data_IF_787310422785
#
_entry.id   IF_787310422785
#
_cell.length_a   1.000
_cell.length_b   1.000
_cell.length_c   1.000
_cell.angle_alpha   90.00
_cell.angle_beta   90.00
_cell.angle_gamma   90.00
#
_symmetry.space_group_name_H-M   'P 1'
#
loop_
_entity.id
_entity.type
_entity.pdbx_description
1 polymer ?
#
# COMPACT_ATOMS: atom_id res chain seq x y z
N UNK A 1 37.91 -26.00 35.68
CA UNK A 1 36.43 -25.46 34.95
C UNK A 1 35.75 -24.54 36.34
N UNK A 2 35.88 -23.37 35.30
CA UNK A 2 34.45 -22.42 35.59
C UNK A 2 34.12 -21.53 34.24
N UNK A 3 32.79 -22.22 34.10
CA UNK A 3 32.12 -21.39 33.48
C UNK A 3 31.32 -20.20 33.27
N UNK A 4 31.67 -19.59 33.12
CA UNK A 4 30.99 -18.13 33.08
C UNK A 4 30.81 -17.48 31.74
N UNK A 5 29.70 -17.37 31.34
CA UNK A 5 28.62 -17.24 30.22
C UNK A 5 28.78 -15.86 30.71
N UNK A 6 29.64 -14.58 30.81
CA UNK A 6 29.27 -13.18 31.24
C UNK A 6 28.60 -12.40 29.59
N UNK A 7 27.00 -13.14 29.32
CA UNK A 7 26.48 -12.40 28.69
C UNK A 7 26.13 -11.03 29.53
N UNK A 8 26.59 -9.83 29.04
CA UNK A 8 25.88 -8.68 29.68
C UNK A 8 24.52 -8.24 29.31
N UNK A 9 23.86 -7.77 30.15
CA UNK A 9 22.76 -6.89 29.94
C UNK A 9 22.83 -6.01 28.51
N UNK A 10 24.22 -5.34 28.22
CA UNK A 10 24.38 -4.92 27.46
C UNK A 10 24.71 -5.70 25.80
N UNK A 11 25.32 -6.70 26.32
CA UNK A 11 25.55 -7.57 24.91
C UNK A 11 23.93 -8.12 24.45
N UNK A 12 23.09 -7.65 25.12
CA UNK A 12 21.52 -8.61 25.21
C UNK A 12 20.62 -7.46 24.37
N UNK A 13 20.91 -6.58 25.14
CA UNK A 13 20.25 -4.92 24.47
C UNK A 13 20.87 -5.23 22.85
N UNK A 14 22.07 -4.78 22.64
CA UNK A 14 22.78 -4.91 21.19
C UNK A 14 22.29 -5.89 20.32
N UNK A 15 21.72 -7.31 21.19
CA UNK A 15 21.32 -7.94 20.07
C UNK A 15 19.71 -7.90 19.84
N UNK A 16 19.32 -7.77 20.74
CA UNK A 16 17.65 -7.55 20.85
C UNK A 16 17.72 -6.27 19.63
N UNK A 17 18.65 -4.99 19.71
CA UNK A 17 18.20 -3.71 19.01
C UNK A 17 18.85 -4.32 17.59
N UNK A 18 19.58 -5.02 17.44
CA UNK A 18 20.04 -5.30 15.52
C UNK A 18 19.29 -6.36 15.03
N UNK A 19 18.37 -7.19 15.99
CA UNK A 19 17.71 -8.26 15.42
C UNK A 19 16.23 -7.40 14.99
N UNK A 20 15.95 -5.82 15.77
CA UNK A 20 14.78 -5.38 15.36
C UNK A 20 14.91 -4.52 14.20
N UNK A 21 16.37 -4.31 13.85
CA UNK A 21 16.75 -3.79 12.54
C UNK A 21 16.41 -4.27 11.66
N UNK A 22 17.32 -5.90 11.52
CA UNK A 22 16.96 -6.65 10.73
C UNK A 22 15.83 -6.91 10.34
N UNK A 23 14.99 -6.85 10.98
CA UNK A 23 13.29 -7.47 10.83
C UNK A 23 12.69 -6.01 10.20
N UNK A 24 12.75 -4.82 10.73
CA UNK A 24 12.13 -3.53 9.74
C UNK A 24 13.29 -3.73 8.25
N UNK A 25 14.12 -4.04 8.47
CA UNK A 25 14.76 -3.68 6.95
C UNK A 25 14.53 -4.86 6.05
N UNK A 26 13.97 -5.93 6.61
CA UNK A 26 13.65 -7.18 5.40
C UNK A 26 11.90 -6.46 5.94
N UNK A 27 10.97 -6.30 6.27
CA UNK A 27 9.65 -5.63 6.04
C UNK A 27 9.49 -4.60 5.14
N UNK A 28 10.50 -3.57 5.18
CA UNK A 28 10.27 -2.61 4.21
C UNK A 28 11.09 -2.91 2.92
N UNK A 29 11.79 -4.21 2.83
CA UNK A 29 12.23 -4.43 1.31
C UNK A 29 11.19 -5.83 0.92
N UNK A 30 10.33 -6.46 1.57
CA UNK A 30 9.37 -6.89 1.45
C UNK A 30 8.14 -6.64 1.33
N UNK A 31 7.39 -5.28 1.84
CA UNK A 31 6.37 -4.63 1.89
C UNK A 31 6.63 -3.63 0.63
N UNK A 32 5.56 -3.81 -0.55
CA UNK A 32 5.61 -2.67 -1.06
C UNK A 32 5.18 -1.88 -0.57
N UNK A 33 5.97 -0.87 0.55
CA UNK A 33 5.08 0.18 0.95
C UNK A 33 4.64 1.16 -0.03
N UNK A 34 3.44 1.33 -0.42
CA UNK A 34 2.77 2.16 -1.31
C UNK A 34 3.52 3.73 -0.58
N UNK A 35 4.81 4.44 -1.39
CA UNK A 35 5.19 5.73 -1.43
C UNK A 35 4.16 6.50 -1.96
N UNK A 36 2.97 6.69 -1.53
CA UNK A 36 2.11 7.69 -1.36
C UNK A 36 0.38 7.41 -0.63
N UNK A 37 0.68 7.09 0.62
CA UNK A 37 -0.67 8.02 1.00
C UNK A 37 -0.69 9.56 -0.12
N UNK A 38 -0.60 9.90 -1.28
CA UNK A 38 -1.64 10.68 -1.64
C UNK A 38 -3.08 10.57 -0.72
N UNK A 39 -3.60 11.20 -0.43
CA UNK A 39 -5.12 11.48 -0.15
C UNK A 39 -5.62 10.83 -0.93
N UNK A 40 -5.98 9.73 -1.61
CA UNK A 40 -6.29 9.55 -3.23
C UNK A 40 -8.10 9.67 -3.06
N UNK A 41 -8.43 10.83 -4.00
CA UNK A 41 -9.93 11.06 -3.64
C UNK A 41 -10.81 9.97 -4.34
N UNK A 42 -11.30 9.10 -3.35
CA UNK A 42 -11.71 8.05 -3.74
C UNK A 42 -13.16 8.37 -4.41
N UNK A 43 -13.41 8.56 -5.31
CA UNK A 43 -14.78 8.58 -6.10
C UNK A 43 -15.99 7.61 -6.14
N UNK A 44 -17.13 7.81 -5.72
CA UNK A 44 -18.14 6.81 -6.05
C UNK A 44 -18.51 6.78 -7.93
N UNK A 45 -19.11 5.52 -7.91
CA UNK A 45 -19.29 5.46 -9.48
C UNK A 45 -20.30 6.93 -10.91
N UNK A 46 -20.93 7.24 -9.36
CA UNK A 46 -21.53 8.61 -10.33
C UNK A 46 -20.76 9.42 -10.29
N UNK A 47 -19.73 9.89 -9.36
CA UNK A 47 -18.78 11.15 -9.10
C UNK A 47 -17.59 10.68 -10.57
N UNK A 48 -17.02 9.57 -10.53
CA UNK A 48 -16.14 8.93 -11.38
C UNK A 48 -16.51 9.23 -12.96
N UNK A 49 -17.89 8.68 -12.97
CA UNK A 49 -18.55 8.74 -14.56
C UNK A 49 -18.53 10.67 -14.73
N UNK A 50 -18.87 11.16 -14.22
CA UNK A 50 -19.00 12.71 -14.57
C UNK A 50 -17.48 13.14 -14.73
N UNK A 51 -16.55 13.17 -13.93
CA UNK A 51 -15.13 13.73 -14.17
C UNK A 51 -14.38 12.73 -15.17
N UNK A 52 -14.50 11.86 -15.15
CA UNK A 52 -13.88 10.78 -16.51
C UNK A 52 -14.54 11.37 -17.78
N UNK A 53 -15.70 11.60 -17.71
CA UNK A 53 -17.10 11.83 -18.95
C UNK A 53 -17.11 11.03 -19.54
N UNK A 54 -17.27 9.85 -19.19
CA UNK A 54 -17.39 8.08 -19.56
C UNK A 54 -18.60 7.52 -19.09
N UNK A 55 -19.20 6.45 -20.00
CA UNK A 55 -20.27 5.65 -19.90
C UNK A 55 -20.47 4.63 -18.69
N UNK A 56 -21.38 4.26 -18.03
CA UNK A 56 -21.43 2.85 -17.40
C UNK A 56 -20.79 2.03 -17.52
N UNK A 57 -20.72 1.86 -18.60
CA UNK A 57 -20.11 0.35 -19.75
C UNK A 57 -18.54 0.93 -19.91
N UNK A 58 -18.59 1.99 -20.03
CA UNK A 58 -16.84 2.17 -20.18
C UNK A 58 -15.94 2.13 -18.61
N UNK A 59 -16.70 2.48 -17.91
CA UNK A 59 -16.36 2.28 -16.31
C UNK A 59 -15.87 1.02 -16.22
N UNK A 60 -17.23 0.29 -16.05
CA UNK A 60 -17.47 -1.24 -15.90
C UNK A 60 -16.08 -1.93 -16.59
N UNK A 61 -15.77 -1.45 -17.84
CA UNK A 61 -14.85 -2.45 -18.58
C UNK A 61 -14.05 -1.65 -18.24
N UNK A 62 -13.34 -0.68 -17.90
CA UNK A 62 -12.05 0.23 -17.21
C UNK A 62 -11.66 -0.70 -16.37
N UNK A 63 -12.61 -1.24 -15.24
CA UNK A 63 -12.63 -1.91 -13.89
C UNK A 63 -12.06 -2.91 -14.04
N UNK A 64 -12.60 -4.11 -15.36
CA UNK A 64 -12.57 -5.54 -15.72
C UNK A 64 -10.92 -5.72 -16.20
N UNK A 65 -11.16 -4.51 -17.12
CA UNK A 65 -9.06 -4.47 -17.74
C UNK A 65 -7.94 -3.83 -17.30
N UNK A 66 -8.21 -3.69 -15.58
CA UNK A 66 -7.94 -2.95 -14.83
C UNK A 66 -6.67 -1.42 -14.94
N UNK A 67 -7.72 -0.83 -15.95
CA UNK A 67 -7.82 0.61 -16.03
C UNK A 67 -7.21 1.08 -15.24
N UNK A 68 -8.60 1.31 -14.47
CA UNK A 68 -8.96 2.03 -13.15
C UNK A 68 -8.57 1.64 -12.17
N UNK A 69 -8.04 1.97 -10.98
CA UNK A 69 -7.82 1.60 -10.02
C UNK A 69 -8.75 1.62 -9.23
N UNK A 70 -9.55 1.00 -8.05
CA UNK A 70 -10.88 1.20 -7.04
C UNK A 70 -10.75 0.31 -5.74
N UNK A 71 -10.98 0.48 -4.85
CA UNK A 71 -11.58 -0.10 -3.69
C UNK A 71 -12.83 -0.56 -2.86
N UNK A 72 -13.47 -1.55 -2.54
CA UNK A 72 -14.48 -2.01 -2.11
C UNK A 72 -14.34 -1.04 -0.68
N UNK A 73 -15.57 -0.56 -0.15
CA UNK A 73 -15.87 0.13 1.13
C UNK A 73 -17.13 0.31 1.18
N UNK A 74 -17.43 -0.66 2.32
CA UNK A 74 -19.03 -0.81 3.07
C UNK A 74 -20.19 -1.24 1.59
N UNK A 75 -19.17 -2.62 1.08
CA UNK A 75 -20.22 -3.00 0.08
C UNK A 75 -20.19 -1.84 -1.43
N UNK A 76 -19.73 -0.85 -1.34
CA UNK A 76 -19.93 -0.01 -2.75
C UNK A 76 -18.09 0.22 -3.08
N UNK A 77 -18.50 0.28 -4.10
CA UNK A 77 -16.93 0.44 -4.92
C UNK A 77 -16.81 1.99 -5.21
N UNK A 78 -15.74 2.59 -5.18
CA UNK A 78 -14.81 3.81 -5.25
C UNK A 78 -13.52 3.63 -6.18
N UNK A 79 -13.37 3.87 -7.24
CA UNK A 79 -12.54 4.41 -7.89
C UNK A 79 -11.61 5.75 -7.98
N UNK A 80 -10.52 5.24 -7.94
CA UNK A 80 -9.03 6.57 -8.11
C UNK A 80 -8.95 7.21 -9.32
N UNK A 81 -9.57 8.09 -9.66
CA UNK A 81 -9.69 9.22 -10.85
C UNK A 81 -8.23 9.30 -11.52
N UNK A 82 -7.08 9.37 -10.84
CA UNK A 82 -5.99 9.71 -10.96
C UNK A 82 -5.19 8.65 -11.27
N UNK A 83 -5.54 7.58 -11.38
CA UNK A 83 -4.73 6.14 -11.78
C UNK A 83 -5.20 6.10 -13.02
N UNK A 84 -6.11 6.52 -13.43
CA UNK A 84 -6.48 6.54 -15.43
C UNK A 84 -5.54 7.86 -15.78
N UNK A 85 -5.51 8.74 -14.85
CA UNK A 85 -4.74 10.10 -16.05
C UNK A 85 -3.26 9.52 -15.82
N UNK A 86 -2.32 8.96 -14.78
CA UNK A 86 -1.43 8.67 -14.69
C UNK A 86 -1.43 7.38 -15.82
N UNK A 87 -1.97 6.52 -15.95
CA UNK A 87 -1.71 5.16 -17.26
C UNK A 87 -1.92 5.99 -18.96
N UNK A 88 -2.10 7.18 -19.04
CA UNK A 88 -2.34 7.80 -20.12
C UNK A 88 -0.73 8.40 -20.83
N UNK A 89 -0.11 8.79 -19.83
CA UNK A 89 0.76 9.05 -19.88
C UNK A 89 2.11 8.11 -20.44
#
# INVERSE_FOLDING_TARGET
MKNKNNFSLEDLLLYVGNSFQELTDLLKERLPIPVNHQETDYKDAADAKIELKVSDSTLYRWRKEGVIDFIIKKGKIYYDISSVLRKKK
#
